data_IF_355938363986
#
_entry.id   IF_355938363986
#
_cell.length_a   1.000
_cell.length_b   1.000
_cell.length_c   1.000
_cell.angle_alpha   90.00
_cell.angle_beta   90.00
_cell.angle_gamma   90.00
#
_symmetry.space_group_name_H-M   'P 1'
#
loop_
_entity.id
_entity.type
_entity.pdbx_description
1 polymer ?
#
# COMPACT_ATOMS: atom_id res chain seq x y z
N UNK A 1 7.36 1.79 13.95
CA UNK A 1 6.22 1.58 12.36
C UNK A 1 5.88 0.31 12.47
N UNK A 2 4.76 -0.21 12.26
CA UNK A 2 5.02 -1.81 12.66
C UNK A 2 5.56 -2.30 11.35
N UNK A 3 5.50 -1.82 10.30
CA UNK A 3 5.87 -2.42 8.78
C UNK A 3 7.59 -2.31 8.96
N UNK A 4 8.37 -1.78 9.22
CA UNK A 4 9.75 -1.19 9.50
C UNK A 4 10.40 -2.89 10.13
N UNK A 5 9.84 -2.88 11.37
CA UNK A 5 9.51 -3.74 12.60
C UNK A 5 9.87 -5.54 12.09
N UNK A 6 8.46 -5.61 11.21
CA UNK A 6 8.06 -7.06 10.44
C UNK A 6 9.13 -7.28 9.55
N UNK A 7 9.34 -6.52 8.62
CA UNK A 7 10.13 -6.64 7.07
C UNK A 7 11.81 -6.20 7.72
N UNK A 8 11.76 -6.03 8.44
CA UNK A 8 13.50 -5.75 9.10
C UNK A 8 13.84 -4.33 8.37
N UNK A 9 13.50 -3.45 7.69
CA UNK A 9 13.91 -2.47 6.78
C UNK A 9 13.63 -0.68 7.24
N UNK A 10 14.35 0.08 6.99
CA UNK A 10 14.18 1.28 7.81
C UNK A 10 12.73 1.77 6.75
N UNK A 11 12.84 3.18 7.54
CA UNK A 11 10.85 3.82 8.02
C UNK A 11 11.16 4.38 5.98
N UNK A 12 12.39 4.49 5.46
CA UNK A 12 12.03 5.32 4.66
C UNK A 12 12.68 4.08 3.05
N UNK A 13 12.47 2.94 3.42
CA UNK A 13 12.00 1.94 2.24
C UNK A 13 10.96 2.01 2.26
N UNK A 14 9.95 1.61 3.71
CA UNK A 14 8.72 1.43 3.54
C UNK A 14 8.02 2.78 2.75
N UNK A 15 8.55 3.76 2.11
CA UNK A 15 7.57 5.10 2.18
C UNK A 15 8.08 4.96 0.21
N UNK A 16 9.72 4.61 0.30
CA UNK A 16 9.70 4.35 -0.90
C UNK A 16 9.40 3.40 -1.92
N UNK A 17 8.62 2.19 -1.34
CA UNK A 17 7.35 1.20 -1.87
C UNK A 17 6.32 1.63 -1.41
N UNK A 18 5.95 2.45 -1.03
CA UNK A 18 4.45 3.41 -1.13
C UNK A 18 4.11 3.99 -2.09
N UNK A 19 4.96 4.86 -2.74
CA UNK A 19 5.44 6.11 -3.68
C UNK A 19 5.77 4.96 -4.99
N UNK A 20 6.11 4.14 -5.21
CA UNK A 20 6.19 3.35 -5.98
C UNK A 20 4.94 2.30 -6.31
N UNK A 21 3.88 2.15 -5.42
CA UNK A 21 3.06 1.64 -5.59
C UNK A 21 3.35 -0.19 -5.76
N UNK A 22 4.53 -0.39 -5.07
CA UNK A 22 5.17 -2.36 -4.73
C UNK A 22 4.04 -2.52 -3.58
N UNK A 23 3.55 -1.78 -2.63
CA UNK A 23 3.08 -2.51 -1.85
C UNK A 23 1.76 -1.83 -1.19
N UNK A 24 0.52 -2.46 -1.22
CA UNK A 24 -1.19 -1.86 -1.11
C UNK A 24 -1.04 -1.29 0.30
N UNK A 25 -1.58 -0.24 0.29
CA UNK A 25 -2.20 0.32 1.55
C UNK A 25 -3.63 1.16 1.33
N UNK A 26 -3.94 1.31 2.55
CA UNK A 26 -5.32 2.07 3.12
C UNK A 26 -4.99 3.47 3.68
N UNK A 27 -5.27 4.31 3.66
CA UNK A 27 -5.43 5.72 4.46
C UNK A 27 -6.69 5.84 5.02
N UNK A 28 -6.61 5.82 6.35
CA UNK A 28 -7.78 5.85 7.28
C UNK A 28 -8.34 7.22 7.22
N UNK A 29 -9.82 7.40 7.77
CA UNK A 29 -9.92 9.09 7.38
C UNK A 29 -9.66 9.78 8.34
N UNK A 30 -8.79 9.50 9.36
CA UNK A 30 -7.52 9.74 10.54
C UNK A 30 -6.06 10.47 9.99
N UNK A 31 -5.81 10.04 8.62
CA UNK A 31 -4.34 10.34 7.76
C UNK A 31 -3.32 8.99 7.93
N UNK A 32 -3.65 8.74 8.88
CA UNK A 32 -2.61 6.99 9.03
C UNK A 32 -3.24 6.07 7.99
N UNK A 33 -1.71 5.56 7.67
CA UNK A 33 -1.53 4.84 6.65
C UNK A 33 -1.51 3.16 7.26
N UNK A 34 -2.34 2.07 6.60
CA UNK A 34 -2.57 0.91 7.16
C UNK A 34 -1.66 0.25 5.80
N UNK A 35 -0.67 -0.69 6.09
CA UNK A 35 -0.52 -1.59 4.96
C UNK A 35 -0.92 -2.75 5.18
N UNK A 36 -1.21 -3.32 3.75
CA UNK A 36 -1.44 -4.72 3.85
C UNK A 36 -0.04 -5.80 3.87
N UNK A 37 -0.14 -6.32 4.91
CA UNK A 37 0.98 -7.72 5.16
C UNK A 37 1.30 -8.32 3.66
N UNK A 38 -0.07 -8.71 3.28
CA UNK A 38 0.84 -9.91 2.16
C UNK A 38 1.38 -9.48 1.23
N UNK A 39 1.11 -8.06 0.84
CA UNK A 39 1.96 -6.80 -0.15
C UNK A 39 3.51 -6.55 1.01
N UNK A 40 3.46 -6.33 1.88
CA UNK A 40 4.24 -5.94 1.93
C UNK A 40 5.98 -6.44 2.28
N UNK A 41 5.67 -7.98 1.74
CA UNK A 41 7.09 -8.86 0.97
C UNK A 41 7.34 -8.84 -0.20
N UNK A 42 8.65 -8.85 -0.75
CA UNK A 42 8.93 -8.60 -1.64
C UNK A 42 9.13 -10.25 -2.36
N UNK A 43 8.24 -10.99 -2.81
CA UNK A 43 8.31 -12.04 -3.25
C UNK A 43 8.94 -12.03 -4.23
N UNK A 44 10.29 -11.79 -5.07
CA UNK A 44 10.84 -11.67 -6.37
C UNK A 44 10.34 -11.88 -7.70
N UNK A 45 9.61 -13.01 -7.45
CA UNK A 45 8.90 -13.27 -8.47
C UNK A 45 7.46 -13.05 -8.89
N UNK A 46 6.71 -12.20 -7.62
CA UNK A 46 5.47 -11.46 -7.97
C UNK A 46 5.84 -10.21 -7.95
N UNK A 47 7.02 -9.57 -8.69
CA UNK A 47 6.79 -7.93 -9.00
C UNK A 47 5.57 -7.28 -10.03
N UNK A 48 4.97 -8.23 -10.18
CA UNK A 48 4.08 -8.01 -11.44
C UNK A 48 2.21 -7.28 -10.70
N UNK A 49 2.36 -8.14 -9.73
CA UNK A 49 0.74 -8.26 -9.82
C UNK A 49 0.71 -6.88 -8.76
N UNK A 50 1.53 -6.31 -8.03
CA UNK A 50 0.84 -4.90 -6.99
C UNK A 50 0.95 -3.86 -7.52
N UNK A 51 0.51 -3.20 -9.13
CA UNK A 51 0.32 -2.82 -10.06
C UNK A 51 -1.18 -2.44 -10.16
N UNK A 52 -1.76 -3.61 -10.01
CA UNK A 52 -3.07 -3.39 -10.73
C UNK A 52 -4.62 -3.42 -10.37
N UNK A 53 -4.30 -3.14 -9.11
CA UNK A 53 -5.58 -2.51 -7.86
C UNK A 53 -5.55 -1.21 -7.63
N UNK A 54 -5.83 -0.35 -9.28
CA UNK A 54 -6.43 1.01 -8.72
C UNK A 54 -7.47 0.75 -8.13
N UNK A 55 -7.71 0.92 -6.94
CA UNK A 55 -9.19 1.55 -6.31
C UNK A 55 -9.82 3.04 -6.83
N UNK A 56 -10.48 2.96 -7.63
CA UNK A 56 -11.19 3.97 -8.04
C UNK A 56 -12.03 4.47 -6.36
N UNK A 57 -11.84 5.92 -6.40
CA UNK A 57 -12.99 5.98 -5.26
C UNK A 57 -14.18 6.21 -6.21
N UNK A 58 -15.01 5.58 -5.74
CA UNK A 58 -16.38 5.44 -6.10
C UNK A 58 -16.88 7.26 -5.77
N UNK A 59 -17.18 7.73 -7.09
CA UNK A 59 -17.32 9.24 -6.78
C UNK A 59 -18.56 8.98 -7.82
N UNK A 60 -19.47 7.76 -7.83
CA UNK A 60 -20.82 7.96 -8.38
C UNK A 60 -21.89 7.21 -7.71
N UNK A 61 -22.78 7.86 -7.49
CA UNK A 61 -23.69 8.08 -6.55
C UNK A 61 -24.39 9.59 -5.95
N UNK A 62 -24.50 10.28 -6.86
CA UNK A 62 -25.90 11.23 -6.44
C UNK A 62 -26.38 11.61 -7.76
N UNK A 63 -27.70 10.86 -7.74
CA UNK A 63 -28.50 11.56 -9.18
C UNK A 63 -28.95 13.12 -8.41
N UNK A 64 -29.19 14.06 -9.35
CA UNK A 64 -30.13 15.39 -8.75
C UNK A 64 -29.95 16.28 -9.98
#
# INVERSE_FOLDING_TARGET
MKACELVGVSRRTIYNWLSSGKIEYVRTAGGSVRIFVDTLWRDPNNQDRAAASIWQPEGGRNQA
#
